data_IF_221011263401
#
_entry.id   IF_221011263401
#
_cell.length_a   1.000
_cell.length_b   1.000
_cell.length_c   1.000
_cell.angle_alpha   90.00
_cell.angle_beta   90.00
_cell.angle_gamma   90.00
#
_symmetry.space_group_name_H-M   'P 1'
#
loop_
_entity.id
_entity.type
_entity.pdbx_description
1 polymer ?
#
# COMPACT_ATOMS: atom_id res chain seq x y z
N UNK A 1 -13.51 -27.31 2.81
CA UNK A 1 -12.90 -26.32 2.38
C UNK A 1 -13.53 -25.88 1.62
N UNK A 2 -13.48 -24.38 1.38
CA UNK A 2 -14.15 -23.51 0.52
C UNK A 2 -13.83 -23.91 -0.71
N UNK A 3 -14.49 -23.91 -1.73
CA UNK A 3 -14.18 -24.33 -3.45
C UNK A 3 -14.76 -23.30 -4.24
N UNK A 4 -14.30 -22.54 -4.83
CA UNK A 4 -14.59 -21.68 -5.97
C UNK A 4 -14.47 -21.81 -7.11
N UNK A 5 -15.03 -21.94 -8.00
CA UNK A 5 -15.06 -21.84 -9.39
C UNK A 5 -15.36 -20.83 -10.56
N UNK A 6 -14.55 -20.09 -11.02
CA UNK A 6 -14.96 -19.30 -11.66
C UNK A 6 -14.71 -20.16 -13.36
N UNK A 7 -15.73 -19.74 -14.29
CA UNK A 7 -15.86 -19.56 -15.54
C UNK A 7 -15.66 -18.36 -16.59
N UNK A 8 -14.90 -18.69 -17.42
CA UNK A 8 -15.28 -18.08 -18.97
C UNK A 8 -15.21 -16.48 -18.22
N UNK A 9 -13.50 -16.22 -17.61
CA UNK A 9 -13.39 -14.97 -17.08
C UNK A 9 -12.22 -14.45 -18.13
N UNK A 10 -12.10 -12.88 -18.04
CA UNK A 10 -10.61 -12.81 -18.49
C UNK A 10 -9.96 -12.82 -17.03
N UNK A 11 -8.76 -12.95 -17.60
CA UNK A 11 -7.68 -12.82 -16.68
C UNK A 11 -6.72 -12.11 -16.81
N UNK A 12 -6.10 -11.02 -15.91
CA UNK A 12 -4.96 -9.98 -16.11
C UNK A 12 -4.32 -10.73 -15.28
N UNK A 13 -3.13 -11.52 -15.42
CA UNK A 13 -2.30 -12.79 -14.81
C UNK A 13 -1.31 -11.83 -13.78
N UNK A 14 -0.67 -10.38 -14.43
CA UNK A 14 0.40 -10.26 -13.99
C UNK A 14 1.74 -11.17 -14.22
N UNK A 15 1.64 -12.35 -14.81
CA UNK A 15 2.80 -13.15 -15.37
C UNK A 15 3.19 -12.67 -16.87
N UNK A 16 4.16 -12.30 -17.20
CA UNK A 16 4.79 -11.90 -18.44
C UNK A 16 4.87 -13.15 -19.49
N UNK A 17 5.21 -14.29 -19.03
CA UNK A 17 4.28 -15.23 -19.66
C UNK A 17 3.51 -15.55 -20.53
N UNK A 18 2.47 -15.19 -19.59
CA UNK A 18 0.57 -15.38 -20.33
C UNK A 18 0.16 -13.91 -19.64
N UNK A 19 0.58 -12.32 -20.04
CA UNK A 19 -0.26 -11.13 -19.26
C UNK A 19 -1.15 -11.50 -19.08
N UNK A 20 -2.14 -12.00 -20.26
CA UNK A 20 -3.89 -12.10 -20.41
C UNK A 20 -4.11 -13.08 -20.45
N UNK A 21 -5.22 -13.85 -20.04
CA UNK A 21 -5.82 -15.20 -20.20
C UNK A 21 -7.53 -15.35 -20.55
N UNK A 22 -8.12 -15.82 -21.36
CA UNK A 22 -9.36 -16.13 -21.23
C UNK A 22 -9.89 -17.45 -21.11
N UNK A 23 -10.75 -17.52 -19.79
CA UNK A 23 -10.60 -18.92 -19.42
C UNK A 23 -11.19 -19.59 -18.19
N UNK A 24 -10.65 -20.38 -17.04
CA UNK A 24 -11.40 -20.50 -15.88
C UNK A 24 -9.84 -20.75 -14.93
N UNK A 25 -10.69 -20.08 -13.43
CA UNK A 25 -9.78 -20.47 -12.97
C UNK A 25 -10.47 -21.29 -11.19
N UNK A 26 -9.49 -22.23 -10.55
CA UNK A 26 -10.11 -22.52 -9.28
C UNK A 26 -9.59 -22.19 -8.00
N UNK A 27 -9.98 -22.07 -7.03
CA UNK A 27 -9.83 -22.01 -5.55
C UNK A 27 -10.26 -22.72 -5.11
N UNK A 28 -9.41 -23.43 -4.00
CA UNK A 28 -9.25 -24.17 -2.85
C UNK A 28 -8.45 -23.73 -1.92
N UNK A 29 -9.17 -23.33 -0.63
CA UNK A 29 -9.11 -23.06 0.38
C UNK A 29 -8.87 -21.28 0.12
N UNK A 30 -7.17 -21.00 0.14
CA UNK A 30 -6.98 -20.07 0.30
C UNK A 30 -5.73 -19.97 -0.59
N UNK A 31 -5.94 -21.00 -1.74
CA UNK A 31 -4.62 -20.78 -2.70
C UNK A 31 -5.59 -20.99 -3.96
N UNK A 32 -4.79 -20.66 -5.54
CA UNK A 32 -4.99 -20.71 -6.41
C UNK A 32 -4.50 -22.17 -7.10
N UNK A 33 -5.27 -23.18 -7.33
CA UNK A 33 -5.46 -24.27 -7.86
C UNK A 33 -5.13 -24.84 -9.22
N UNK A 34 -6.02 -24.17 -10.08
CA UNK A 34 -6.12 -23.97 -11.58
C UNK A 34 -5.59 -22.34 -12.10
N UNK A 35 -5.05 -22.63 -13.48
CA UNK A 35 -5.82 -21.26 -14.18
C UNK A 35 -5.31 -21.41 -15.41
N UNK A 36 -5.86 -21.88 -16.69
CA UNK A 36 -6.00 -22.25 -18.00
C UNK A 36 -7.45 -21.52 -18.85
N UNK A 37 -7.18 -21.91 -20.29
CA UNK A 37 -8.26 -21.62 -21.33
C UNK A 37 -9.02 -23.08 -20.87
N UNK A 38 -8.42 -24.34 -20.79
CA UNK A 38 -8.99 -25.94 -20.80
C UNK A 38 -9.58 -25.52 -19.68
N UNK A 39 -10.98 -26.40 -20.19
CA UNK A 39 -11.66 -26.77 -18.76
C UNK A 39 -11.32 -27.25 -17.79
N UNK A 40 -11.18 -26.95 -16.41
CA UNK A 40 -11.10 -27.71 -15.42
C UNK A 40 -11.91 -29.59 -15.18
N UNK A 41 -11.36 -29.77 -14.30
CA UNK A 41 -12.24 -31.17 -13.45
C UNK A 41 -13.47 -30.55 -13.38
N UNK A 42 -14.50 -31.29 -13.71
CA UNK A 42 -16.20 -30.41 -12.96
C UNK A 42 -16.28 -30.42 -11.55
N UNK A 43 -16.56 -29.25 -11.31
CA UNK A 43 -16.98 -28.96 -10.06
C UNK A 43 -17.92 -29.34 -9.30
N UNK A 44 -17.19 -30.14 -8.11
CA UNK A 44 -17.74 -30.45 -6.93
C UNK A 44 -18.96 -30.31 -6.54
N UNK A 45 -19.62 -31.28 -6.07
CA UNK A 45 -21.21 -31.02 -5.47
C UNK A 45 -21.20 -30.09 -4.31
N UNK A 46 -21.58 -29.16 -4.44
CA UNK A 46 -21.44 -27.81 -3.20
C UNK A 46 -20.41 -26.63 -3.72
N UNK A 47 -19.54 -26.64 -4.50
CA UNK A 47 -18.50 -25.49 -5.20
C UNK A 47 -19.68 -24.53 -5.49
N UNK A 48 -18.71 -23.63 -5.10
CA UNK A 48 -19.25 -21.91 -5.51
C UNK A 48 -18.89 -21.97 -7.14
N UNK A 49 -19.93 -20.97 -7.95
CA UNK A 49 -19.67 -21.51 -8.97
C UNK A 49 -19.87 -19.74 -10.01
N UNK A 50 -18.83 -18.95 -10.00
CA UNK A 50 -18.56 -18.16 -10.44
C UNK A 50 -18.79 -17.89 -12.16
N UNK A 51 -19.51 -17.14 -12.98
CA UNK A 51 -19.81 -16.71 -14.18
C UNK A 51 -18.76 -15.45 -14.52
N UNK A 52 -17.97 -15.68 -14.68
CA UNK A 52 -16.75 -14.22 -15.36
C UNK A 52 -16.87 -14.02 -17.02
N UNK A 53 -18.39 -13.95 -17.35
CA UNK A 53 -18.54 -13.38 -18.14
C UNK A 53 -18.98 -11.68 -18.21
N UNK A 54 -18.34 -11.14 -18.88
CA UNK A 54 -17.95 -9.10 -18.73
C UNK A 54 -17.26 -9.28 -17.03
N UNK A 55 -16.56 -9.99 -17.09
CA UNK A 55 -15.64 -9.73 -15.57
C UNK A 55 -13.72 -10.23 -16.48
N UNK A 56 -13.24 -8.93 -15.66
CA UNK A 56 -11.97 -9.11 -15.75
C UNK A 56 -11.18 -9.26 -14.40
N UNK A 57 -10.46 -10.16 -13.67
CA UNK A 57 -10.02 -10.88 -12.83
C UNK A 57 -8.31 -10.43 -12.83
N UNK A 58 -8.16 -9.46 -12.33
CA UNK A 58 -6.64 -9.78 -11.90
C UNK A 58 -6.25 -9.76 -10.50
N UNK A 59 -4.82 -9.57 -10.01
CA UNK A 59 -4.22 -9.76 -8.68
C UNK A 59 -4.81 -8.59 -7.99
N UNK A 60 -5.57 -9.11 -6.50
CA UNK A 60 -5.40 -7.40 -5.71
C UNK A 60 -4.32 -6.82 -5.75
N UNK A 61 -5.07 -5.56 -5.47
CA UNK A 61 -3.97 -4.18 -5.73
C UNK A 61 -3.21 -3.83 -4.20
N UNK A 62 -1.83 -3.54 -4.36
CA UNK A 62 -1.12 -3.53 -2.74
C UNK A 62 -0.27 -2.22 -2.83
N UNK A 63 -1.37 -1.59 -1.61
CA UNK A 63 -1.00 -0.11 -1.34
C UNK A 63 0.27 -0.09 -0.25
N UNK A 64 1.58 0.31 -0.68
CA UNK A 64 2.69 -0.20 -0.02
C UNK A 64 3.17 0.89 0.61
N UNK A 65 2.10 2.22 1.12
CA UNK A 65 2.30 2.99 2.12
C UNK A 65 1.05 3.70 2.28
N UNK A 66 0.28 4.00 3.54
CA UNK A 66 -0.53 4.81 3.62
C UNK A 66 -0.40 4.90 5.04
N UNK A 67 -1.32 6.00 5.62
CA UNK A 67 -2.12 6.30 6.84
C UNK A 67 -3.17 6.02 7.41
N UNK A 68 -3.72 5.22 7.52
CA UNK A 68 -5.14 4.28 7.01
C UNK A 68 -6.13 5.36 8.08
N UNK A 69 -5.88 5.66 9.52
CA UNK A 69 -6.23 6.70 10.44
C UNK A 69 -6.72 7.56 10.02
N UNK A 70 -5.82 8.45 9.39
CA UNK A 70 -6.32 10.08 8.93
C UNK A 70 -6.84 9.93 7.93
N UNK A 71 -7.89 9.37 7.15
CA UNK A 71 -9.17 9.32 6.52
C UNK A 71 -10.04 9.93 7.38
N UNK A 72 -10.23 10.50 8.91
CA UNK A 72 -10.95 11.09 9.85
C UNK A 72 -10.84 12.81 9.29
N UNK A 73 -9.59 13.06 8.69
CA UNK A 73 -8.62 13.94 8.38
C UNK A 73 -9.08 14.53 6.73
N UNK A 74 -9.21 14.11 5.88
CA UNK A 74 -10.07 14.24 4.53
C UNK A 74 -10.03 15.36 4.38
N UNK A 75 -9.54 16.42 3.20
CA UNK A 75 -10.09 17.57 3.34
C UNK A 75 -9.96 18.83 4.22
N UNK A 76 -9.26 18.08 5.48
CA UNK A 76 -9.19 18.92 6.81
C UNK A 76 -8.74 20.36 6.51
N UNK A 77 -7.26 20.18 5.99
CA UNK A 77 -6.44 20.93 5.39
C UNK A 77 -5.59 20.58 3.99
N UNK A 78 -5.79 21.73 3.09
CA UNK A 78 -5.61 21.49 2.07
C UNK A 78 -4.88 22.31 1.58
N UNK A 79 -3.41 22.74 0.02
CA UNK A 79 -2.85 24.40 -0.44
C UNK A 79 -1.91 24.53 0.82
N UNK A 80 -0.97 23.35 1.63
CA UNK A 80 -0.06 23.62 2.60
C UNK A 80 1.33 23.31 1.79
N UNK A 81 2.59 23.65 2.50
CA UNK A 81 3.79 23.32 2.40
C UNK A 81 3.81 22.13 3.68
N UNK A 82 4.45 21.01 2.63
CA UNK A 82 4.50 20.01 3.80
C UNK A 82 4.72 19.92 5.67
N UNK A 83 6.00 20.93 5.64
CA UNK A 83 6.30 21.44 6.74
C UNK A 83 5.09 21.71 7.63
N UNK A 84 4.55 23.22 6.99
CA UNK A 84 3.11 23.64 7.97
C UNK A 84 2.04 22.84 7.68
N UNK A 85 1.90 21.71 7.31
CA UNK A 85 0.42 21.02 7.60
C UNK A 85 1.01 19.95 8.12
N UNK A 86 2.39 19.05 8.62
CA UNK A 86 2.17 18.55 9.87
C UNK A 86 2.30 19.29 10.82
N UNK A 87 3.04 19.90 11.21
CA UNK A 87 3.22 21.15 12.33
C UNK A 87 2.48 21.76 13.45
N UNK A 88 1.31 22.58 12.52
CA UNK A 88 0.09 23.36 12.41
C UNK A 88 -0.89 22.72 12.55
N UNK A 89 -1.11 21.60 11.39
CA UNK A 89 -2.21 21.10 11.55
C UNK A 89 -2.56 19.52 11.77
N UNK A 90 -1.96 18.60 11.04
CA UNK A 90 -1.73 16.78 11.10
C UNK A 90 -1.70 16.68 12.96
N UNK A 91 -0.18 17.32 13.25
CA UNK A 91 0.21 16.73 14.80
C UNK A 91 -0.66 17.39 15.27
N UNK A 92 -1.17 18.50 15.54
CA UNK A 92 -2.01 18.81 16.97
C UNK A 92 -3.69 18.20 16.73
N UNK A 93 -4.17 17.78 15.55
CA UNK A 93 -5.09 17.06 15.51
C UNK A 93 -4.91 15.29 15.91
N UNK A 94 -4.00 14.59 15.00
CA UNK A 94 -3.96 13.68 15.68
C UNK A 94 -3.39 12.90 17.32
N UNK A 95 -2.83 14.47 17.88
CA UNK A 95 -2.38 14.42 19.46
C UNK A 95 -3.78 14.27 20.37
N UNK A 96 -4.98 14.82 19.47
CA UNK A 96 -6.34 14.34 20.07
C UNK A 96 -6.99 13.36 19.41
N UNK A 97 -6.05 12.25 18.67
CA UNK A 97 -6.94 10.73 18.50
C UNK A 97 -6.82 10.24 19.71
N UNK A 98 -7.85 9.05 19.95
CA UNK A 98 -8.39 8.03 20.48
C UNK A 98 -8.09 7.16 20.28
N UNK A 99 -8.46 5.63 20.26
CA UNK A 99 -8.85 4.45 20.27
C UNK A 99 -10.36 4.70 19.14
N UNK A 100 -10.57 4.94 19.64
CA UNK A 100 -12.78 5.45 18.79
C UNK A 100 -12.11 5.96 17.79
N UNK A 101 -10.99 6.68 17.48
CA UNK A 101 -10.60 7.49 15.90
C UNK A 101 -9.76 6.99 14.89
N UNK A 102 -9.14 5.86 15.86
CA UNK A 102 -7.82 5.38 14.74
C UNK A 102 -9.16 4.18 14.23
N UNK A 103 -9.93 3.47 15.47
CA UNK A 103 -10.60 2.35 15.05
C UNK A 103 -11.69 2.81 13.20
N UNK A 104 -12.33 4.10 13.42
CA UNK A 104 -13.48 4.80 12.83
C UNK A 104 -12.98 5.18 11.42
N UNK A 105 -11.50 5.66 11.71
CA UNK A 105 -10.64 5.90 10.66
C UNK A 105 -10.56 5.14 9.98
N UNK A 106 -9.50 3.54 10.25
CA UNK A 106 -9.39 2.87 9.82
C UNK A 106 -10.28 1.48 9.00
N UNK A 107 -11.47 1.76 9.44
CA UNK A 107 -12.21 1.41 9.18
C UNK A 107 -12.67 1.63 7.70
N UNK A 108 -12.95 3.01 8.13
CA UNK A 108 -13.59 3.98 6.89
C UNK A 108 -12.51 3.54 5.73
N UNK A 109 -10.83 4.09 6.09
CA UNK A 109 -10.11 3.44 4.88
C UNK A 109 -9.76 2.46 4.30
N UNK A 110 -9.95 1.08 5.42
CA UNK A 110 -10.33 -0.50 4.78
C UNK A 110 -11.91 -0.29 3.87
N UNK A 111 -12.60 0.29 4.51
CA UNK A 111 -14.00 -0.03 3.70
C UNK A 111 -13.52 0.61 2.02
N UNK A 112 -12.67 2.11 1.66
CA UNK A 112 -12.71 2.46 0.75
C UNK A 112 -11.30 1.80 -0.19
N UNK A 113 -10.76 1.12 0.40
CA UNK A 113 -9.23 0.43 0.05
C UNK A 113 -10.34 -1.04 -0.78
N UNK A 114 -11.17 -1.65 0.14
CA UNK A 114 -11.25 -3.04 -0.44
C UNK A 114 -12.33 -2.78 -1.38
N UNK A 115 -13.08 -1.52 -1.59
CA UNK A 115 -14.26 -1.46 -2.76
C UNK A 115 -13.16 -0.63 -3.99
N UNK A 116 -12.35 -0.23 -3.89
CA UNK A 116 -11.31 0.33 -4.83
C UNK A 116 -10.24 -1.06 -5.45
N UNK A 117 -10.45 -2.16 -5.08
CA UNK A 117 -9.89 -3.60 -5.20
C UNK A 117 -8.04 -3.72 -4.66
N UNK A 118 -8.30 -2.89 -3.37
CA UNK A 118 -6.77 -3.18 -2.81
C UNK A 118 -7.23 -4.19 -1.59
N UNK A 119 -6.43 -5.24 -1.57
CA UNK A 119 -6.10 -6.67 -0.69
C UNK A 119 -5.25 -6.57 -0.15
N UNK A 120 -4.27 -5.69 -0.20
CA UNK A 120 -2.89 -5.67 1.38
C UNK A 120 -2.71 -3.88 1.22
N UNK A 121 -2.30 -3.53 2.40
CA UNK A 121 -1.63 -2.11 2.74
C UNK A 121 -0.47 -2.06 3.82
N UNK A 122 0.60 -1.45 3.56
CA UNK A 122 1.49 -1.20 4.55
C UNK A 122 0.69 0.51 5.41
N UNK A 123 0.69 0.02 6.56
CA UNK A 123 0.66 0.95 7.59
C UNK A 123 1.60 1.54 8.45
N UNK A 124 1.19 3.08 8.70
CA UNK A 124 2.29 3.16 9.11
C UNK A 124 1.75 4.57 10.80
N UNK A 125 1.26 4.37 11.59
CA UNK A 125 0.58 4.99 12.38
C UNK A 125 0.63 4.76 13.99
N UNK A 126 0.42 5.09 15.08
CA UNK A 126 0.27 5.08 16.20
C UNK A 126 -1.26 4.39 16.53
N UNK A 127 -1.49 3.63 17.84
CA UNK A 127 -2.24 2.62 17.95
C UNK A 127 -2.66 1.84 17.22
N UNK A 128 -1.72 0.81 16.87
CA UNK A 128 -1.57 -0.02 15.76
C UNK A 128 -1.95 -1.30 16.06
N UNK A 129 -2.38 -1.40 17.46
CA UNK A 129 -3.18 -2.57 17.70
C UNK A 129 -5.09 -2.70 17.36
N UNK A 130 -5.07 -1.68 17.09
CA UNK A 130 -6.42 -0.85 17.02
C UNK A 130 -6.54 -1.32 15.38
N UNK A 131 -5.51 -0.78 14.77
CA UNK A 131 -5.10 -1.01 13.11
C UNK A 131 -5.60 -2.39 12.83
N UNK A 132 -4.49 -3.19 13.98
CA UNK A 132 -4.64 -4.61 13.25
C UNK A 132 -6.03 -5.49 13.67
N UNK A 133 -6.62 -5.23 14.57
CA UNK A 133 -7.87 -5.50 14.90
C UNK A 133 -9.04 -4.98 14.04
N UNK A 134 -8.81 -3.91 13.53
CA UNK A 134 -9.78 -3.98 11.98
C UNK A 134 -9.59 -4.49 10.61
N UNK A 135 -7.92 -4.77 10.37
CA UNK A 135 -7.16 -5.74 9.61
C UNK A 135 -8.24 -7.30 9.71
N UNK A 136 -7.52 -7.84 10.98
CA UNK A 136 -8.82 -8.91 11.27
C UNK A 136 -9.95 -8.72 10.87
N UNK A 137 -10.67 -8.19 11.19
CA UNK A 137 -12.51 -8.29 11.72
C UNK A 137 -12.84 -7.92 9.66
N UNK A 138 -11.78 -6.82 8.80
CA UNK A 138 -12.00 -6.75 7.40
C UNK A 138 -11.90 -7.85 6.82
N UNK A 139 -10.95 -8.60 7.19
CA UNK A 139 -10.02 -9.97 6.06
C UNK A 139 -9.14 -9.00 5.06
N UNK A 140 -8.84 -7.49 5.32
CA UNK A 140 -8.05 -7.43 4.48
C UNK A 140 -6.24 -7.80 4.65
N UNK A 141 -5.31 -7.89 3.72
CA UNK A 141 -4.03 -8.19 4.43
C UNK A 141 -3.65 -7.01 4.96
N UNK A 142 -2.33 -7.10 5.76
CA UNK A 142 -2.03 -5.35 6.29
C UNK A 142 -0.55 -5.92 6.79
N UNK A 143 0.40 -5.33 6.04
CA UNK A 143 1.85 -5.07 7.02
C UNK A 143 1.82 -3.44 8.05
N UNK A 144 1.79 -4.09 8.88
CA UNK A 144 1.85 -2.79 10.30
C UNK A 144 2.95 -2.63 10.82
N UNK A 145 3.00 -1.02 10.42
CA UNK A 145 3.99 -0.67 11.40
C UNK A 145 3.76 0.52 12.86
N UNK A 146 3.96 0.17 13.79
CA UNK A 146 4.11 1.60 14.74
C UNK A 146 4.90 2.61 14.47
N UNK A 147 4.78 3.50 13.90
CA UNK A 147 5.39 4.27 13.90
C UNK A 147 5.96 5.16 15.35
N UNK A 148 7.35 5.64 15.07
CA UNK A 148 7.50 6.45 15.76
C UNK A 148 8.50 7.95 15.78
N UNK A 149 8.34 8.82 16.36
CA UNK A 149 9.01 10.03 16.55
C UNK A 149 9.38 10.33 17.58
N UNK A 150 11.03 10.85 17.51
CA UNK A 150 12.24 10.58 18.02
C UNK A 150 12.34 12.08 18.63
N UNK A 151 11.83 13.12 18.45
CA UNK A 151 12.03 14.71 19.02
C UNK A 151 10.77 14.42 20.18
N UNK A 152 11.36 13.71 21.34
CA UNK A 152 11.13 13.79 22.70
C UNK A 152 12.26 13.12 23.43
N UNK A 153 11.65 13.57 24.99
CA UNK A 153 12.70 13.11 26.21
C UNK A 153 13.37 11.05 25.51
N UNK A 154 14.60 11.04 25.94
CA UNK A 154 14.71 9.24 26.36
C UNK A 154 13.98 8.75 26.51
N UNK A 155 13.16 8.33 28.29
CA UNK A 155 12.39 7.85 28.34
C UNK A 155 11.08 7.57 27.25
N UNK A 156 10.79 8.81 27.07
CA UNK A 156 9.52 8.56 26.22
C UNK A 156 9.85 7.93 24.82
N UNK A 157 11.27 7.60 24.39
CA UNK A 157 11.54 7.41 23.20
C UNK A 157 11.53 5.90 23.34
N UNK A 158 12.16 5.58 24.60
CA UNK A 158 12.27 4.42 25.09
C UNK A 158 10.78 3.42 25.49
N UNK A 159 9.87 4.19 26.08
CA UNK A 159 8.44 3.48 25.83
C UNK A 159 8.08 3.33 24.07
N UNK A 160 8.17 4.33 23.61
CA UNK A 160 7.50 4.18 21.99
C UNK A 160 8.62 3.06 21.11
N UNK A 161 9.60 2.67 21.69
CA UNK A 161 10.02 1.42 20.95
C UNK A 161 9.61 0.66 21.50
N UNK A 162 9.79 -0.01 22.64
CA UNK A 162 8.98 -1.07 23.61
C UNK A 162 7.65 -1.02 22.76
N UNK A 163 6.70 -0.23 23.12
CA UNK A 163 5.43 -0.34 22.50
C UNK A 163 5.84 -0.83 21.29
N UNK A 164 6.41 -0.61 19.93
CA UNK A 164 6.89 -1.28 18.78
C UNK A 164 7.13 -2.54 18.65
N UNK A 165 8.16 -2.65 19.75
CA UNK A 165 8.49 -3.96 19.45
C UNK A 165 7.75 -5.38 20.30
N UNK A 166 6.59 -4.61 21.28
CA UNK A 166 5.48 -5.27 21.24
C UNK A 166 4.41 -5.78 20.72
N UNK A 167 3.88 -4.58 19.56
CA UNK A 167 3.24 -4.85 18.68
C UNK A 167 4.15 -6.10 17.87
N UNK A 168 4.81 -5.40 17.43
CA UNK A 168 5.93 -6.86 16.29
C UNK A 168 5.60 -8.27 17.08
N UNK A 169 5.68 -8.32 18.38
CA UNK A 169 5.54 -9.95 18.97
C UNK A 169 4.29 -10.03 19.25
N UNK A 170 3.33 -9.15 19.65
CA UNK A 170 1.77 -9.93 19.41
C UNK A 170 0.86 -10.16 18.26
N UNK A 171 1.45 -8.92 17.22
CA UNK A 171 0.42 -9.00 15.98
C UNK A 171 1.64 -9.76 14.85
N UNK A 172 2.92 -10.09 15.03
CA UNK A 172 3.12 -10.40 13.28
C UNK A 172 3.00 -12.31 13.66
N UNK A 173 2.52 -12.27 12.18
CA UNK A 173 1.88 -13.34 11.85
C UNK A 173 0.27 -13.87 12.37
N UNK A 174 -0.41 -13.04 13.03
CA UNK A 174 -1.88 -12.90 13.05
C UNK A 174 -3.07 -13.14 12.20
N UNK A 175 -3.77 -13.41 12.23
CA UNK A 175 -4.79 -13.38 11.17
C UNK A 175 -4.68 -14.81 10.09
N UNK A 176 -4.07 -15.57 10.36
CA UNK A 176 -3.35 -16.90 9.69
C UNK A 176 -2.34 -16.22 8.88
N UNK A 177 -1.63 -15.02 9.37
CA UNK A 177 -0.67 -14.61 8.50
C UNK A 177 -0.85 -13.24 7.27
N UNK A 178 -1.89 -12.75 7.68
CA UNK A 178 -2.47 -11.96 7.03
C UNK A 178 -1.67 -9.97 7.29
N UNK A 179 -1.51 -10.83 8.89
CA UNK A 179 -0.68 -9.92 9.81
C UNK A 179 0.50 -10.00 9.70
N UNK A 180 1.39 -9.10 8.88
CA UNK A 180 2.86 -8.85 9.00
C UNK A 180 3.31 -7.69 9.70
N UNK A 181 4.47 -7.31 10.24
CA UNK A 181 5.05 -6.23 10.72
C UNK A 181 6.40 -5.68 10.60
N UNK A 182 6.20 -4.52 10.40
CA UNK A 182 8.08 -3.54 10.67
C UNK A 182 7.92 -2.85 11.79
N UNK A 183 9.22 -2.54 12.01
CA UNK A 183 9.64 -1.25 12.78
C UNK A 183 9.91 -0.15 12.01
N UNK A 184 9.10 1.23 12.33
CA UNK A 184 9.31 2.59 11.61
C UNK A 184 9.37 3.77 12.99
N UNK A 185 10.43 4.04 11.98
CA UNK A 185 11.15 5.80 12.54
C UNK A 185 10.24 6.32 11.54
N UNK A 186 9.62 7.55 12.00
CA UNK A 186 8.64 8.72 10.90
C UNK A 186 10.36 8.67 10.16
N UNK A 187 10.78 9.72 10.50
CA UNK A 187 11.53 10.07 8.89
C UNK A 187 12.93 10.54 9.46
N UNK A 188 14.22 10.69 8.83
CA UNK A 188 15.71 11.33 9.51
C UNK A 188 15.60 12.05 10.43
N UNK A 189 14.57 13.26 9.57
CA UNK A 189 14.03 14.67 10.57
C UNK A 189 13.67 14.76 11.51
N UNK A 190 13.05 13.03 11.67
CA UNK A 190 12.06 13.68 13.06
C UNK A 190 12.66 12.59 14.23
N UNK A 191 13.56 11.93 13.98
CA UNK A 191 14.19 10.80 14.67
C UNK A 191 15.54 11.22 14.97
N UNK A 192 16.31 11.16 15.92
CA UNK A 192 18.28 11.29 16.05
C UNK A 192 18.48 10.17 15.91
N UNK A 193 19.94 9.96 14.69
CA UNK A 193 20.76 9.08 14.60
C UNK A 193 20.63 7.57 15.67
N UNK A 194 21.17 8.28 17.37
CA UNK A 194 21.26 6.98 18.88
C UNK A 194 19.45 6.32 18.26
N UNK A 195 18.33 7.36 17.99
CA UNK A 195 17.25 6.65 18.19
C UNK A 195 16.96 5.44 16.91
N UNK A 196 17.20 5.94 15.61
CA UNK A 196 16.98 4.93 14.53
C UNK A 196 18.53 3.78 14.39
N UNK A 197 19.32 4.08 14.96
CA UNK A 197 19.78 3.34 15.78
C UNK A 197 19.84 1.83 16.57
N UNK A 198 18.93 2.62 17.44
CA UNK A 198 17.88 1.48 18.70
C UNK A 198 17.23 0.50 17.87
N UNK A 199 16.42 1.51 17.13
CA UNK A 199 15.05 1.02 16.31
C UNK A 199 15.78 -0.73 15.05
N UNK A 200 16.85 0.19 14.55
CA UNK A 200 18.23 -1.06 13.93
C UNK A 200 18.44 -2.12 14.33
N UNK A 201 18.11 -2.05 15.57
CA UNK A 201 19.19 -2.82 16.16
C UNK A 201 17.85 -4.09 16.94
N UNK A 202 17.18 -3.10 17.45
CA UNK A 202 15.95 -4.06 17.72
C UNK A 202 14.95 -4.90 16.05
N UNK A 203 14.88 -4.28 15.52
CA UNK A 203 14.68 -4.74 13.94
C UNK A 203 15.19 -6.04 13.68
N UNK A 204 16.66 -6.35 13.86
CA UNK A 204 17.81 -7.54 14.25
C UNK A 204 17.34 -8.38 15.12
N UNK A 205 16.52 -7.60 16.57
CA UNK A 205 16.63 -9.06 17.32
C UNK A 205 15.09 -9.37 17.03
N UNK A 206 13.69 -8.56 16.29
CA UNK A 206 12.83 -9.36 15.93
C UNK A 206 13.11 -9.66 15.00
N UNK A 207 13.82 -9.47 14.13
CA UNK A 207 14.02 -10.54 12.47
C UNK A 207 12.66 -10.19 11.89
N UNK A 208 12.88 -8.99 11.56
CA UNK A 208 11.38 -7.44 11.22
C UNK A 208 12.26 -6.50 10.29
N UNK A 209 11.29 -6.35 8.81
CA UNK A 209 11.84 -5.51 8.07
C UNK A 209 11.50 -3.59 8.83
N UNK A 210 12.01 -2.85 7.89
CA UNK A 210 12.40 -1.53 8.07
C UNK A 210 11.31 -0.50 6.98
N UNK A 211 10.49 0.24 8.06
CA UNK A 211 10.02 1.17 7.01
C UNK A 211 10.22 2.76 7.32
N UNK A 212 10.63 3.88 6.80
CA UNK A 212 10.47 5.03 6.50
C UNK A 212 10.13 6.15 5.77
N UNK A 213 9.65 7.38 5.74
CA UNK A 213 9.56 8.26 5.31
C UNK A 213 11.23 8.67 4.65
N UNK A 214 11.75 9.43 3.80
CA UNK A 214 12.73 9.23 3.02
C UNK A 214 13.00 10.29 1.88
N UNK A 215 13.62 11.64 2.02
CA UNK A 215 14.14 12.02 0.75
C UNK A 215 12.52 12.63 0.13
N UNK A 216 11.50 12.82 0.80
CA UNK A 216 10.25 13.14 0.58
C UNK A 216 10.49 14.85 -0.48
N UNK A 217 11.17 15.80 0.32
CA UNK A 217 11.64 17.46 0.20
C UNK A 217 12.71 17.58 0.20
N UNK A 218 12.96 18.49 -0.87
CA UNK A 218 14.40 19.33 -0.95
C UNK A 218 14.83 19.80 0.42
N UNK A 219 13.72 20.33 0.89
CA UNK A 219 13.81 21.05 2.58
C UNK A 219 14.59 19.92 3.57
N UNK A 220 14.22 18.54 3.17
CA UNK A 220 14.20 17.57 4.08
C UNK A 220 15.33 17.42 4.30
N UNK A 221 16.36 17.21 2.61
CA UNK A 221 17.25 17.03 1.74
C UNK A 221 18.63 17.79 2.69
N UNK A 222 18.09 19.20 2.28
CA UNK A 222 18.87 20.15 2.55
C UNK A 222 19.40 20.19 4.39
N UNK A 223 18.15 19.80 5.32
CA UNK A 223 18.24 20.22 6.52
C UNK A 223 18.89 18.52 7.36
N UNK A 224 18.57 17.48 6.63
CA UNK A 224 20.19 16.37 6.45
C UNK A 224 21.12 16.90 6.74
N UNK A 225 21.39 17.30 5.88
CA UNK A 225 23.12 17.95 5.38
C UNK A 225 23.55 18.75 5.83
N UNK A 226 22.48 19.74 6.20
CA UNK A 226 23.17 20.83 7.43
C UNK A 226 23.73 19.74 8.61
N UNK A 227 22.08 19.27 9.15
CA UNK A 227 22.51 18.28 10.38
C UNK A 227 23.82 16.87 10.81
N UNK A 228 23.31 16.79 9.70
CA UNK A 228 24.51 15.28 9.69
C UNK A 228 25.79 15.69 9.00
N UNK A 229 25.43 16.50 7.78
CA UNK A 229 26.87 16.32 6.74
C UNK A 229 26.75 15.41 5.56
N UNK A 230 25.77 14.65 5.42
CA UNK A 230 25.35 13.76 4.17
C UNK A 230 24.05 13.73 3.94
N UNK A 231 23.05 12.88 2.73
CA UNK A 231 22.12 13.37 2.41
C UNK A 231 21.58 12.16 2.86
N UNK A 232 20.02 11.73 3.09
CA UNK A 232 18.91 11.26 3.87
C UNK A 232 19.17 9.47 3.42
N UNK A 233 19.78 9.49 2.22
CA UNK A 233 20.27 7.58 2.12
C UNK A 233 21.50 7.43 2.39
N UNK A 234 22.49 8.25 2.10
CA UNK A 234 23.87 7.68 3.39
C UNK A 234 23.64 8.13 4.48
N UNK A 235 23.14 8.87 5.05
CA UNK A 235 23.17 8.72 6.23
C UNK A 235 21.80 7.62 6.88
N UNK A 236 21.10 7.35 6.55
CA UNK A 236 20.55 5.96 6.63
C UNK A 236 20.91 4.80 6.69
N UNK A 237 22.48 4.56 5.66
CA UNK A 237 23.25 3.58 5.05
C UNK A 237 24.12 3.76 6.42
N UNK A 238 24.74 4.97 7.08
CA UNK A 238 26.16 4.63 8.01
C UNK A 238 25.32 4.17 9.21
N UNK A 239 23.61 4.73 9.52
CA UNK A 239 23.28 3.93 10.55
C UNK A 239 22.61 2.69 10.77
N UNK A 240 23.07 2.09 9.34
CA UNK A 240 22.47 0.61 9.42
C UNK A 240 21.62 0.17 8.84
N UNK A 241 20.54 1.35 8.64
CA UNK A 241 19.04 1.23 8.17
C UNK A 241 18.84 0.41 7.25
N UNK A 242 19.76 0.36 6.30
CA UNK A 242 19.58 -0.75 5.10
C UNK A 242 20.25 -2.20 5.44
N UNK A 243 20.66 -2.69 6.52
CA UNK A 243 20.91 -3.74 6.96
C UNK A 243 20.06 -4.54 7.22
N UNK A 244 18.77 -4.48 6.78
CA UNK A 244 18.00 -5.26 7.08
C UNK A 244 17.24 -5.15 5.96
N UNK A 245 15.96 -6.16 5.44
CA UNK A 245 15.03 -5.53 4.40
C UNK A 245 14.21 -4.37 4.66
N UNK A 246 14.11 -3.33 3.68
CA UNK A 246 14.01 -1.61 4.34
C UNK A 246 12.68 -1.36 2.87
N UNK A 247 11.94 -0.97 3.43
CA UNK A 247 10.48 -0.23 2.35
C UNK A 247 11.08 1.40 2.79
N UNK A 248 11.17 2.21 1.54
CA UNK A 248 10.85 3.97 2.16
C UNK A 248 10.25 4.17 1.25
N UNK A 249 9.41 5.46 1.75
CA UNK A 249 8.27 5.79 0.95
C UNK A 249 8.95 7.11 0.60
N UNK A 250 8.24 7.95 -0.62
CA UNK A 250 8.63 8.85 -1.46
C UNK A 250 9.97 8.68 -2.08
N UNK A 251 11.00 8.97 -1.73
CA UNK A 251 11.94 8.86 -2.12
C UNK A 251 12.20 9.78 -3.75
N UNK A 252 11.69 10.84 -3.45
CA UNK A 252 11.36 11.70 -4.31
C UNK A 252 13.05 12.79 -4.45
N UNK A 253 13.55 12.87 -4.05
CA UNK A 253 15.03 13.78 -4.23
C UNK A 253 16.08 13.00 -4.33
N UNK A 254 16.11 12.30 -5.49
CA UNK A 254 17.45 11.08 -4.93
C UNK A 254 18.71 11.46 -6.07
N UNK A 255 19.85 11.48 -6.20
CA UNK A 255 21.00 11.54 -7.19
C UNK A 255 21.03 10.48 -7.55
N UNK A 256 21.28 9.93 -8.70
CA UNK A 256 22.35 8.58 -9.01
C UNK A 256 23.00 8.15 -8.38
N UNK A 257 24.07 8.06 -7.85
CA UNK A 257 24.85 7.94 -6.62
C UNK A 257 23.76 6.87 -5.50
N UNK A 258 22.60 7.45 -4.84
CA UNK A 258 21.60 7.64 -4.37
C UNK A 258 21.23 5.98 -4.79
N UNK A 259 20.44 6.34 -5.95
CA UNK A 259 19.57 5.19 -6.36
C UNK A 259 20.41 3.88 -6.63
N UNK A 260 22.03 3.99 -7.12
CA UNK A 260 22.80 2.90 -7.11
C UNK A 260 22.97 1.94 -5.67
N UNK A 261 23.11 2.67 -4.74
CA UNK A 261 22.91 2.66 -3.62
C UNK A 261 21.77 1.80 -3.09
N UNK A 262 20.43 2.46 -3.04
CA UNK A 262 19.62 1.79 -3.26
C UNK A 262 19.42 0.36 -3.55
N UNK A 263 19.69 0.14 -5.09
CA UNK A 263 19.89 -0.99 -5.59
C UNK A 263 20.52 -2.02 -5.30
N UNK A 264 22.11 -1.91 -4.45
CA UNK A 264 22.96 -2.41 -3.89
C UNK A 264 22.57 -2.82 -3.05
N UNK A 265 21.87 -2.05 -2.30
CA UNK A 265 21.21 -2.47 -1.18
C UNK A 265 19.71 -3.27 -0.95
N UNK A 266 19.82 -3.57 -2.24
CA UNK A 266 18.20 -4.38 -2.20
C UNK A 266 17.14 -3.83 -1.61
N UNK A 267 16.92 -1.98 -1.49
CA UNK A 267 16.34 -1.48 -0.86
C UNK A 267 14.90 -1.02 -1.91
N UNK A 268 13.47 -1.45 -0.92
CA UNK A 268 12.34 -1.08 -1.87
C UNK A 268 11.88 0.45 -1.85
N UNK A 269 10.84 1.04 -3.17
CA UNK A 269 10.59 2.19 -2.57
C UNK A 269 8.61 2.25 -2.81
N UNK A 270 8.38 2.75 -1.93
CA UNK A 270 6.64 3.07 -2.22
C UNK A 270 6.81 4.65 -3.04
N UNK A 271 6.43 4.64 -4.17
CA UNK A 271 6.09 6.09 -4.64
C UNK A 271 4.38 6.81 -4.58
N UNK A 272 4.55 7.25 -4.09
CA UNK A 272 3.61 8.38 -3.89
C UNK A 272 2.89 9.34 -4.40
N UNK A 273 2.85 9.62 -5.89
CA UNK A 273 2.56 10.11 -6.94
C UNK A 273 1.52 11.25 -6.64
N UNK A 274 0.32 11.11 -6.00
CA UNK A 274 -0.97 11.90 -6.12
C UNK A 274 -0.11 12.91 -4.43
N UNK A 275 0.01 12.05 -3.16
CA UNK A 275 0.81 13.04 -2.19
C UNK A 275 1.87 14.11 -2.34
N UNK A 276 2.69 13.68 -3.00
CA UNK A 276 4.10 14.28 -3.93
C UNK A 276 3.48 15.35 -4.47
N UNK A 277 2.60 15.26 -5.44
CA UNK A 277 2.17 16.30 -6.81
C UNK A 277 1.20 17.67 -5.35
N UNK A 278 0.18 16.86 -4.45
CA UNK A 278 -0.80 18.04 -3.67
C UNK A 278 0.05 18.17 -2.55
N UNK A 279 1.59 17.97 -2.08
CA UNK A 279 2.34 18.98 -1.29
C UNK A 279 3.53 19.26 -1.67
N UNK A 280 3.61 19.54 -3.12
CA UNK A 280 4.53 20.36 -4.02
C UNK A 280 6.02 19.51 -3.70
N UNK A 281 6.11 18.49 -2.95
CA UNK A 281 6.78 17.37 -2.58
C UNK A 281 7.82 17.21 -4.00
N UNK A 282 7.37 16.71 -5.25
CA UNK A 282 8.58 17.16 -6.56
C UNK A 282 8.30 15.77 -7.08
N UNK A 283 8.41 14.81 -8.08
CA UNK A 283 8.36 14.04 -9.13
C UNK A 283 9.82 13.15 -8.76
N UNK A 284 9.35 11.59 -8.07
CA UNK A 284 10.35 11.06 -8.10
C UNK A 284 11.05 10.40 -9.21
N UNK A 285 12.28 10.17 -9.46
CA UNK A 285 12.84 9.33 -10.55
C UNK A 285 12.47 8.47 -11.01
N UNK A 286 11.40 7.50 -10.81
CA UNK A 286 10.98 6.38 -11.28
C UNK A 286 11.57 5.47 -12.07
N UNK A 287 11.11 6.02 -13.55
CA UNK A 287 11.98 5.31 -14.55
C UNK A 287 13.30 5.12 -14.48
N UNK A 288 14.36 5.90 -13.93
CA UNK A 288 16.16 5.85 -13.43
C UNK A 288 15.78 4.37 -12.12
N UNK A 289 15.18 4.53 -11.06
CA UNK A 289 15.31 3.76 -9.94
C UNK A 289 15.07 2.04 -10.86
N UNK A 290 13.72 2.04 -11.88
CA UNK A 290 13.45 0.60 -12.23
C UNK A 290 14.44 0.54 -13.03
N UNK A 291 15.17 1.54 -13.86
CA UNK A 291 16.51 1.07 -14.80
C UNK A 291 17.49 0.98 -13.80
N UNK A 292 17.73 0.86 -12.93
CA UNK A 292 18.97 0.53 -11.84
C UNK A 292 18.85 -1.02 -11.18
N UNK A 293 17.61 -1.07 -11.06
CA UNK A 293 17.07 -2.30 -10.64
C UNK A 293 16.30 -2.08 -9.17
N UNK A 294 15.85 -0.59 -8.77
CA UNK A 294 15.32 -0.94 -7.53
C UNK A 294 13.97 -1.12 -7.67
N UNK A 295 13.21 -1.71 -6.76
CA UNK A 295 11.82 -2.19 -6.52
C UNK A 295 11.44 -1.15 -6.37
N UNK A 296 10.76 -0.64 -6.82
CA UNK A 296 9.07 0.53 -7.04
C UNK A 296 7.73 0.17 -7.14
N UNK A 297 7.31 0.04 -5.68
CA UNK A 297 5.73 0.41 -5.87
C UNK A 297 4.80 1.43 -5.79
N UNK A 298 4.00 1.11 -5.67
CA UNK A 298 2.82 2.67 -5.47
C UNK A 298 2.22 2.47 -3.72
N UNK A 299 2.13 3.85 -3.83
CA UNK A 299 1.40 3.90 -1.77
C UNK A 299 0.37 5.40 -2.22
N UNK A 300 -0.40 5.45 -1.17
CA UNK A 300 -1.81 6.25 -1.60
C UNK A 300 -1.11 7.49 -0.96
N UNK A 301 -0.34 7.25 0.43
CA UNK A 301 0.03 7.80 1.36
C UNK A 301 -1.26 8.37 2.36
N UNK A 302 -1.61 9.05 3.17
CA UNK A 302 -2.63 9.69 3.94
C UNK A 302 -3.76 10.15 3.09
N UNK A 303 -5.33 9.95 3.34
CA UNK A 303 -6.35 10.57 2.79
C UNK A 303 -6.32 12.10 2.97
N UNK A 304 -5.19 13.04 3.82
CA UNK A 304 -5.25 14.21 3.94
C UNK A 304 -3.93 15.24 2.90
N UNK A 305 -3.43 14.01 2.64
CA UNK A 305 -2.52 14.26 1.22
C UNK A 305 -2.85 13.69 -0.07
N UNK A 306 -3.03 13.37 0.14
CA UNK A 306 -4.12 12.76 -1.63
C UNK A 306 -5.11 13.54 -2.07
N UNK A 307 -6.62 13.22 -2.11
CA UNK A 307 -7.38 12.58 -0.92
C UNK A 307 -7.96 11.26 -0.89
N UNK A 308 -7.68 10.62 -2.12
CA UNK A 308 -8.62 9.38 -1.68
C UNK A 308 -7.17 7.92 -1.57
N UNK A 309 -8.10 6.82 -1.78
CA UNK A 309 -7.05 5.76 -1.30
C UNK A 309 -7.59 4.78 -2.12
N UNK A 310 -7.67 4.83 -4.26
CA UNK A 310 -7.98 4.23 -5.00
C UNK A 310 -6.57 4.40 -5.77
N UNK A 311 -5.92 2.81 -5.72
CA UNK A 311 -4.81 2.48 -6.31
C UNK A 311 -4.97 2.89 -7.89
N UNK A 312 -5.92 2.64 -7.99
CA UNK A 312 -6.23 3.04 -9.92
C UNK A 312 -6.06 4.23 -10.41
N UNK A 313 -6.05 5.11 -9.53
CA UNK A 313 -5.57 6.68 -9.48
C UNK A 313 -3.87 6.88 -9.35
N UNK A 314 -3.66 6.19 -8.60
CA UNK A 314 -1.75 6.20 -8.41
C UNK A 314 -1.75 5.68 -9.64
N UNK A 315 -1.75 4.24 -10.00
CA UNK A 315 -1.22 3.85 -11.42
C UNK A 315 -1.25 4.68 -12.60
N UNK A 316 -2.99 5.04 -12.74
CA UNK A 316 -3.22 6.34 -13.79
C UNK A 316 -1.71 7.35 -13.82
N UNK A 317 -1.57 8.16 -12.61
CA UNK A 317 -1.15 9.27 -12.37
C UNK A 317 0.67 8.80 -12.54
N UNK A 318 1.05 7.55 -11.97
CA UNK A 318 2.33 7.10 -11.94
C UNK A 318 2.73 6.86 -13.30
N UNK A 319 1.86 6.62 -14.67
CA UNK A 319 1.72 6.32 -16.06
C UNK A 319 2.09 7.20 -16.56
N UNK A 320 1.51 8.42 -16.23
CA UNK A 320 0.90 9.96 -17.16
C UNK A 320 2.03 10.56 -16.79
N UNK A 321 2.37 11.19 -15.26
CA UNK A 321 3.26 12.03 -14.82
C UNK A 321 4.86 12.07 -15.59
N UNK A 322 5.40 10.39 -15.76
CA UNK A 322 6.48 10.22 -16.24
C UNK A 322 6.98 10.93 -17.47
N UNK A 323 5.63 10.85 -18.00
CA UNK A 323 5.58 10.83 -19.76
C UNK A 323 5.84 12.33 -20.11
N UNK A 324 4.86 13.13 -19.42
CA UNK A 324 4.73 14.32 -19.19
C UNK A 324 5.86 15.43 -18.68
N UNK A 325 6.71 14.82 -17.74
CA UNK A 325 8.38 15.41 -17.28
C UNK A 325 9.09 15.01 -18.24
N UNK A 326 9.23 13.56 -18.67
CA UNK A 326 10.31 13.60 -19.46
C UNK A 326 10.40 13.64 -21.37
N UNK A 327 9.16 13.76 -21.54
CA UNK A 327 9.14 14.08 -22.92
C UNK A 327 8.76 13.18 -23.71
N UNK A 328 8.74 11.62 -23.08
CA UNK A 328 9.04 10.67 -23.40
C UNK A 328 7.82 9.77 -23.23
N UNK A 329 7.12 9.44 -24.18
CA UNK A 329 5.14 8.47 -23.95
C UNK A 329 6.10 7.68 -24.05
N UNK A 330 7.08 6.80 -23.88
CA UNK A 330 7.31 5.88 -23.64
C UNK A 330 7.54 4.90 -22.13
N UNK A 331 7.82 6.16 -21.31
CA UNK A 331 8.05 5.97 -19.66
C UNK A 331 6.92 5.70 -19.43
N UNK A 332 7.25 4.50 -18.53
CA UNK A 332 6.01 3.66 -17.41
C UNK A 332 5.28 3.51 -18.16
N UNK A 333 4.96 2.75 -19.90
CA UNK A 333 3.89 1.51 -20.21
C UNK A 333 2.59 1.33 -19.27
N UNK A 334 1.62 1.08 -19.86
CA UNK A 334 0.63 0.80 -18.93
C UNK A 334 0.74 -1.01 -18.08
N UNK A 335 1.42 -1.43 -18.80
CA UNK A 335 1.65 -2.90 -17.93
C UNK A 335 2.84 -2.68 -16.80
N UNK A 336 3.91 -2.01 -17.39
CA UNK A 336 4.45 -1.33 -16.02
C UNK A 336 3.80 -0.88 -14.95
N UNK A 337 3.09 -0.17 -15.25
CA UNK A 337 2.10 0.71 -14.26
C UNK A 337 1.38 -0.24 -13.49
N UNK A 338 1.12 -1.19 -14.18
CA UNK A 338 0.35 -2.14 -13.29
C UNK A 338 0.73 -2.77 -12.29
N UNK A 339 2.32 -3.34 -12.86
CA UNK A 339 2.97 -3.79 -11.76
C UNK A 339 3.46 -2.95 -10.80
N UNK A 340 3.65 -1.60 -10.85
CA UNK A 340 4.36 -1.04 -9.72
C UNK A 340 2.69 -1.44 -8.73
N UNK A 341 1.79 -1.18 -8.88
CA UNK A 341 0.45 -0.96 -7.87
C UNK A 341 0.39 -3.22 -7.80
N UNK A 342 1.03 -4.20 -8.10
CA UNK A 342 0.59 -5.67 -7.76
C UNK A 342 2.00 -5.91 -7.70
N UNK A 343 2.45 -6.42 -8.70
CA UNK A 343 3.96 -7.80 -8.46
C UNK A 343 4.70 -7.01 -8.24
N UNK A 344 5.22 -5.57 -7.90
CA UNK A 344 6.22 -4.76 -7.76
C UNK A 344 5.83 -4.45 -5.95
N UNK A 345 4.38 -4.29 -6.13
CA UNK A 345 3.94 -3.95 -4.33
C UNK A 345 3.88 -5.32 -4.07
N UNK A 346 4.10 -6.47 -4.37
CA UNK A 346 4.36 -7.73 -3.15
C UNK A 346 6.02 -7.79 -3.37
N UNK A 347 7.19 -7.62 -4.09
CA UNK A 347 8.23 -7.52 -4.05
C UNK A 347 8.71 -6.74 -3.17
N UNK A 348 8.29 -5.82 -3.14
CA UNK A 348 8.54 -4.41 -2.20
C UNK A 348 8.37 -4.76 -0.71
N UNK A 349 7.43 -5.73 -0.39
CA UNK A 349 6.66 -6.10 0.85
C UNK A 349 6.78 -7.71 1.52
N UNK A 350 8.14 -8.18 0.47
CA UNK A 350 8.91 -9.64 0.14
C UNK A 350 7.75 -10.78 0.74
N UNK A 351 6.73 -10.53 -0.40
CA UNK A 351 5.27 -11.51 -0.46
C UNK A 351 5.70 -11.54 -1.96
N UNK A 352 6.63 -11.66 -2.63
CA UNK A 352 6.26 -12.12 -4.14
C UNK A 352 5.95 -12.93 -4.81
N UNK A 353 6.48 -14.57 -3.70
CA UNK A 353 6.30 -15.79 -3.71
C UNK A 353 4.78 -15.90 -3.70
N UNK A 354 4.16 -14.94 -3.08
CA UNK A 354 2.26 -15.46 -1.97
C UNK A 354 1.73 -14.27 -2.82
N UNK A 355 1.57 -13.59 -3.52
CA UNK A 355 0.54 -12.42 -3.60
C UNK A 355 1.00 -11.85 -5.10
N UNK A 356 0.34 -10.88 -5.46
CA UNK A 356 0.61 -9.91 -6.94
C UNK A 356 0.55 -10.62 -8.40
N UNK A 357 0.56 -11.79 -8.50
CA UNK A 357 -0.24 -12.87 -9.49
C UNK A 357 -0.94 -13.56 -9.38
N UNK A 358 -1.52 -13.91 -10.88
CA UNK A 358 -2.68 -15.16 -10.38
C UNK A 358 -1.77 -16.22 -11.53
N UNK A 359 -1.58 -17.06 -10.22
CA UNK A 359 -0.66 -18.16 -10.94
C UNK A 359 -0.83 -19.50 -9.78
N UNK A 360 -0.82 -20.53 -10.25
CA UNK A 360 -1.19 -21.68 -9.38
C UNK A 360 -0.11 -21.79 -8.24
N UNK A 361 -0.16 -22.11 -7.23
CA UNK A 361 0.03 -22.14 -6.02
C UNK A 361 0.15 -20.73 -5.30
N UNK A 362 -0.12 -19.60 -5.83
CA UNK A 362 -0.66 -18.41 -5.17
C UNK A 362 -1.36 -18.03 -3.94
N UNK A 363 -1.60 -17.63 -3.66
CA UNK A 363 -2.78 -17.13 -2.39
C UNK A 363 -3.56 -16.43 -3.67
N UNK A 364 -5.23 -16.46 -3.01
CA UNK A 364 -6.51 -16.51 -3.74
C UNK A 364 -6.49 -14.70 -3.10
N UNK A 365 -5.71 -13.69 -3.57
CA UNK A 365 -5.64 -12.18 -3.48
C UNK A 365 -6.16 -11.78 -4.22
N UNK A 366 -7.40 -11.68 -4.81
CA UNK A 366 -7.50 -11.21 -6.50
C UNK A 366 -8.75 -10.68 -6.47
N UNK A 367 -9.26 -9.40 -7.61
CA UNK A 367 -10.17 -9.07 -7.94
C UNK A 367 -10.96 -8.97 -9.16
N UNK A 368 -12.87 -8.58 -8.97
CA UNK A 368 -13.15 -8.51 -10.50
C UNK A 368 -13.63 -7.82 -10.54
N UNK A 369 -13.32 -6.90 -11.90
CA UNK A 369 -13.64 -6.20 -12.46
C UNK A 369 -14.71 -5.89 -13.83
N UNK A 370 -16.05 -5.16 -13.39
CA UNK A 370 -16.83 -4.96 -14.24
C UNK A 370 -16.43 -4.06 -15.49
N UNK A 371 -16.24 -5.05 -16.79
CA UNK A 371 -15.63 -4.41 -17.89
C UNK A 371 -16.75 -4.05 -18.57
N UNK A 372 -18.11 -4.62 -18.73
CA UNK A 372 -19.39 -3.82 -18.91
C UNK A 372 -19.82 -2.30 -18.62
N UNK A 373 -18.92 -1.49 -18.80
CA UNK A 373 -18.94 0.20 -18.83
C UNK A 373 -18.04 0.39 -19.56
N UNK A 374 -18.74 1.75 -20.38
CA UNK A 374 -18.72 2.28 -21.19
C UNK A 374 -17.20 2.67 -21.83
N UNK A 375 -16.84 3.09 -20.74
CA UNK A 375 -14.98 3.28 -20.83
C UNK A 375 -14.45 2.64 -21.23
N UNK A 376 -14.37 1.05 -21.13
CA UNK A 376 -13.62 -0.23 -21.49
C UNK A 376 -14.14 -0.66 -23.08
N UNK A 377 -15.03 0.37 -23.81
CA UNK A 377 -15.25 0.03 -25.53
C UNK A 377 -14.52 1.14 -26.06
N UNK A 378 -14.22 0.52 -27.37
CA UNK A 378 -13.93 -0.99 -28.24
C UNK A 378 -13.36 -1.59 -27.33
N UNK A 379 -14.23 -3.02 -26.89
CA UNK A 379 -13.26 -4.07 -26.39
C UNK A 379 -11.82 -4.46 -27.47
N UNK A 380 -10.68 -3.53 -26.59
CA UNK A 380 -9.58 -3.71 -27.08
C UNK A 380 -8.03 -4.40 -26.28
N UNK A 381 -7.13 -3.46 -25.80
CA UNK A 381 -6.20 -3.63 -24.72
C UNK A 381 -6.64 -3.70 -23.19
N UNK A 382 -7.03 -4.89 -22.89
CA UNK A 382 -7.33 -4.77 -21.64
C UNK A 382 -6.41 -3.98 -20.64
N UNK A 383 -5.67 -4.64 -20.83
CA UNK A 383 -4.25 -3.76 -20.06
C UNK A 383 -4.19 -2.37 -19.87
N UNK A 384 -4.24 -1.78 -21.22
CA UNK A 384 -4.76 -0.20 -21.42
C UNK A 384 -5.96 0.66 -20.77
N UNK A 385 -7.08 0.26 -21.03
CA UNK A 385 -7.83 0.19 -20.29
C UNK A 385 -8.23 0.42 -18.77
N UNK A 386 -7.73 -0.79 -18.59
CA UNK A 386 -6.84 -1.03 -16.62
C UNK A 386 -6.66 0.40 -16.51
N UNK A 387 -5.65 0.75 -16.91
CA UNK A 387 -4.59 1.73 -16.80
C UNK A 387 -5.01 3.20 -16.47
N UNK A 388 -5.50 3.49 -18.07
CA UNK A 388 -6.18 4.69 -18.74
C UNK A 388 -7.35 5.15 -18.63
N UNK A 389 -8.13 4.13 -18.53
CA UNK A 389 -9.77 4.54 -18.29
C UNK A 389 -10.66 3.82 -17.40
N UNK A 390 -9.63 3.28 -16.60
CA UNK A 390 -10.74 2.03 -15.57
C UNK A 390 -10.62 3.10 -13.91
N UNK A 391 -11.52 2.45 -13.24
CA UNK A 391 -11.40 2.98 -11.44
C UNK A 391 -11.40 1.89 -10.76
N UNK A 392 -11.16 2.40 -9.53
CA UNK A 392 -11.68 1.73 -8.40
C UNK A 392 -13.29 0.94 -8.34
N UNK A 393 -13.69 2.12 -8.75
CA UNK A 393 -15.03 1.98 -8.68
C UNK A 393 -16.06 1.21 -9.78
N UNK A 394 -15.00 0.35 -10.54
CA UNK A 394 -15.12 -0.83 -11.36
C UNK A 394 -15.21 -1.95 -10.83
N UNK A 395 -14.29 -2.26 -9.83
CA UNK A 395 -14.13 -3.36 -8.91
C UNK A 395 -15.71 -3.68 -8.30
N UNK A 396 -16.00 -5.12 -8.51
CA UNK A 396 -17.07 -5.32 -8.36
C UNK A 396 -17.28 -6.68 -7.29
N UNK A 397 -15.85 -7.37 -7.21
CA UNK A 397 -15.72 -8.52 -6.32
C UNK A 397 -13.96 -8.91 -5.55
N UNK A 398 -13.96 -8.58 -4.31
CA UNK A 398 -12.53 -9.05 -3.76
C UNK A 398 -12.43 -10.02 -3.02
N UNK A 399 -11.46 -10.73 -3.31
CA UNK A 399 -10.99 -11.99 -2.54
C UNK A 399 -9.48 -11.73 -1.79
N UNK A 400 -9.54 -11.84 -0.64
CA UNK A 400 -8.29 -12.03 0.06
C UNK A 400 -8.07 -13.30 1.19
N UNK A 401 -7.03 -13.99 0.65
CA UNK A 401 -7.04 -15.19 1.78
C UNK A 401 -8.15 -16.24 0.80
N UNK A 402 -8.82 -15.99 -0.31
CA UNK A 402 -9.71 -17.45 -0.92
C UNK A 402 -11.22 -16.48 -0.47
N UNK A 403 -11.35 -15.94 0.53
CA UNK A 403 -12.40 -15.15 1.11
C UNK A 403 -12.86 -14.22 0.87
N UNK A 404 -14.11 -14.33 0.21
CA UNK A 404 -15.00 -12.61 -0.92
C UNK A 404 -14.94 -11.67 0.35
N UNK A 405 -14.20 -10.75 0.31
CA UNK A 405 -14.73 -9.15 0.96
C UNK A 405 -15.20 -8.46 1.01
N UNK A 406 -15.17 -8.23 -0.74
CA UNK A 406 -16.42 -7.26 -1.47
C UNK A 406 -17.44 -7.93 -2.03
N UNK A 407 -18.19 -8.12 -2.26
CA UNK A 407 -19.62 -9.00 -3.44
C UNK A 407 -20.42 -7.93 -3.96
N UNK A 408 -20.46 -7.71 -4.64
CA UNK A 408 -21.42 -6.69 -5.86
C UNK A 408 -21.00 -5.10 -5.19
N UNK A 409 -19.99 -4.80 -5.07
CA UNK A 409 -19.41 -3.33 -4.53
C UNK A 409 -19.41 -3.15 -3.39
N UNK A 410 -20.32 -3.93 -2.43
CA UNK A 410 -20.35 -3.89 -0.62
C UNK A 410 -19.61 -4.80 -0.27
N UNK A 411 -18.65 -3.95 1.18
CA UNK A 411 -18.24 -4.85 1.81
C UNK A 411 -18.89 -6.15 2.89
N UNK A 412 -18.37 -7.42 2.89
CA UNK A 412 -18.85 -7.84 3.39
C UNK A 412 -19.31 -8.39 5.30
N UNK A 413 -17.92 -7.88 5.77
CA UNK A 413 -17.03 -7.89 7.17
C UNK A 413 -17.66 -6.75 7.81
N UNK A 414 -18.15 -5.56 6.70
CA UNK A 414 -18.22 -3.84 7.48
C UNK A 414 -19.25 -3.46 6.93
N UNK A 415 -19.70 -2.93 8.06
CA UNK A 415 -21.12 -1.50 8.27
C UNK A 415 -20.94 -0.48 7.11
N UNK A 416 -21.10 -0.09 6.09
CA UNK A 416 -20.65 0.84 5.81
C UNK A 416 -21.37 2.02 5.70
N UNK A 417 -22.05 1.93 6.34
CA UNK A 417 -23.53 2.79 6.85
C UNK A 417 -23.28 3.55 8.06
N UNK A 418 -22.29 2.47 8.84
CA UNK A 418 -22.28 2.87 10.68
C UNK A 418 -20.93 3.55 10.52
N UNK A 419 -19.52 2.90 9.71
CA UNK A 419 -18.76 3.57 9.46
C UNK A 419 -18.57 5.01 9.05
N UNK A 420 -19.24 5.24 8.22
CA UNK A 420 -19.48 6.72 7.73
C UNK A 420 -19.97 7.38 8.76
N UNK A 421 -21.32 6.83 9.58
CA UNK A 421 -21.59 7.66 11.04
C UNK A 421 -21.01 8.04 11.61
N UNK A 422 -19.92 7.23 11.94
CA UNK A 422 -19.29 7.49 13.67
C UNK A 422 -17.80 8.01 12.81
N UNK A 423 -17.18 7.74 11.90
CA UNK A 423 -16.35 8.90 11.44
C UNK A 423 -16.67 10.33 11.49
N UNK A 424 -17.40 10.26 10.99
CA UNK A 424 -18.33 11.81 10.81
C UNK A 424 -18.47 12.23 12.14
N UNK A 425 -19.11 11.82 13.21
CA UNK A 425 -18.70 11.78 14.46
C UNK A 425 -17.50 12.33 15.27
N UNK A 426 -16.73 10.99 14.66
CA UNK A 426 -15.22 11.02 15.31
C UNK A 426 -14.71 12.51 15.02
N UNK A 427 -14.70 12.76 13.30
CA UNK A 427 -14.44 14.06 13.21
C UNK A 427 -15.07 15.85 13.61
N UNK A 428 -16.31 15.53 13.74
CA UNK A 428 -17.32 17.02 14.34
C UNK A 428 -16.70 16.99 15.98
N UNK A 429 -15.89 15.83 16.84
CA UNK A 429 -15.39 15.79 17.76
C UNK A 429 -14.12 16.35 17.84
N UNK A 430 -13.23 16.14 16.89
CA UNK A 430 -11.69 15.98 16.64
C UNK A 430 -11.55 17.74 16.74
N UNK A 431 -12.75 18.12 15.89
CA UNK A 431 -13.17 20.24 15.81
C UNK A 431 -13.08 20.54 17.08
N UNK A 432 -14.47 20.44 17.95
CA UNK A 432 -14.58 20.86 19.04
C UNK A 432 -13.68 20.86 20.36
N UNK A 433 -12.46 19.84 20.15
CA UNK A 433 -11.95 19.76 21.45
C UNK A 433 -10.78 20.60 21.47
#
# INVERSE_FOLDING_TARGET
>A
MNRIWIKEGTFVTMDDARPVLKGHMVIEGDTILYLDEALPDPAPEGAEIIDGHGLVFMPGLINTHGHAAMSLLRGYSDDEALQVWLEQKMWPMEGKYTDEDARWGTALAVSEMLRSGTTTFVDMYDRMHIVAEVVEQSGIRGLLTRGVIGLCPPDVQTAKLNEAKQFVQDWNGRANGRIRTMLSPHAPYTCPPDYIQRIVEAAHELNVPLHTHMSESAAEVQQNVNDYGCRPVEHLDKLGFFSRPALVAHAVHLTDDEIALLAGRGVSVSHNPASNLKLASGIARVPAMLEAGVTVSLGTDSAASNNNLDLFDEIRLAALIHKGVSGDPTAIPAWEALKLGTVYGARAIWQEERIGMLKEGMKADFIAIDAEQPHFYPRTEIVSHLVYSGSGRDVKHVWVDGVQVVKEGECVFLDDALIRAEAQRCFERLLSS
#
